data_IF_997157919503
#
_entry.id   IF_997157919503
#
_cell.length_a   1.000
_cell.length_b   1.000
_cell.length_c   1.000
_cell.angle_alpha   90.00
_cell.angle_beta   90.00
_cell.angle_gamma   90.00
#
_symmetry.space_group_name_H-M   'P 1'
#
loop_
_entity.id
_entity.type
_entity.pdbx_description
1 polymer ?
#
# COMPACT_ATOMS: atom_id res chain seq x y z
N UNK A 1 -21.86 7.52 -5.57
CA UNK A 1 -21.03 8.47 -5.08
C UNK A 1 -19.80 9.05 -6.20
N UNK A 2 -19.68 8.91 -7.41
CA UNK A 2 -18.90 9.00 -8.44
C UNK A 2 -17.19 9.07 -7.64
N UNK A 3 -16.87 8.21 -7.32
CA UNK A 3 -15.48 7.97 -7.02
C UNK A 3 -14.55 8.21 -8.11
N UNK A 4 -13.74 8.83 -7.70
CA UNK A 4 -12.57 9.60 -8.54
C UNK A 4 -11.00 8.77 -9.04
N UNK A 5 -11.03 8.11 -7.37
CA UNK A 5 -9.85 7.54 -6.68
C UNK A 5 -10.14 5.73 -6.13
N UNK A 6 -9.82 5.28 -6.84
CA UNK A 6 -9.71 3.76 -6.40
C UNK A 6 -8.18 3.30 -6.31
N UNK A 7 -8.51 1.88 -5.08
CA UNK A 7 -7.26 1.31 -4.83
C UNK A 7 -7.67 -0.34 -5.01
N UNK A 8 -6.26 -1.38 -5.19
CA UNK A 8 -6.21 -2.62 -5.62
C UNK A 8 -5.15 -2.77 -5.17
N UNK A 9 -5.01 -4.13 -4.87
CA UNK A 9 -3.64 -4.91 -4.56
C UNK A 9 -2.99 -5.68 -5.23
N UNK A 10 -1.33 -5.81 -5.27
CA UNK A 10 -0.85 -6.16 -6.30
C UNK A 10 -0.17 -7.66 -5.60
N UNK A 11 -0.55 -8.73 -6.10
CA UNK A 11 -0.68 -10.22 -5.35
C UNK A 11 -1.20 -10.25 -4.67
N UNK A 12 -1.74 -11.27 -3.44
CA UNK A 12 -2.74 -11.28 -2.27
C UNK A 12 -2.42 -10.61 -1.10
N UNK A 13 -3.25 -9.99 -0.58
CA UNK A 13 -3.96 -9.44 0.94
C UNK A 13 -4.82 -10.42 1.70
N UNK A 14 -4.79 -9.49 2.99
CA UNK A 14 -5.78 -10.58 3.78
C UNK A 14 -7.30 -10.23 3.17
N UNK A 15 -7.79 -9.47 2.45
CA UNK A 15 -8.82 -9.29 1.68
C UNK A 15 -8.62 -10.39 0.67
N UNK A 16 -8.21 -11.34 0.50
CA UNK A 16 -7.28 -12.39 -0.77
C UNK A 16 -8.16 -13.68 -0.03
N UNK A 17 -8.73 -14.79 -1.33
CA UNK A 17 -8.90 -16.13 -0.23
C UNK A 17 -8.09 -17.32 -0.12
N UNK A 18 -6.66 -16.48 0.18
CA UNK A 18 -5.57 -17.15 -0.30
C UNK A 18 -4.13 -16.16 -0.57
N UNK A 19 -2.82 -16.86 0.19
CA UNK A 19 -1.50 -16.23 -0.48
C UNK A 19 -1.23 -16.72 -1.82
N UNK A 20 -0.87 -15.76 -2.62
CA UNK A 20 -0.38 -15.71 -3.80
C UNK A 20 0.57 -14.40 -4.27
N UNK A 21 1.09 -14.90 -5.57
CA UNK A 21 1.76 -13.77 -6.31
C UNK A 21 2.01 -13.87 -7.45
N UNK A 22 2.76 -13.24 -8.25
CA UNK A 22 2.31 -13.22 -9.82
C UNK A 22 3.91 -13.64 -10.15
N UNK A 23 4.73 -14.34 -8.87
CA UNK A 23 6.17 -14.64 -9.42
C UNK A 23 6.75 -16.10 -8.28
N UNK A 24 6.19 -16.51 -8.86
CA UNK A 24 6.02 -18.15 -8.11
C UNK A 24 7.27 -18.89 -7.93
N UNK A 25 8.17 -18.67 -8.81
CA UNK A 25 8.52 -19.58 -8.83
C UNK A 25 10.29 -19.05 -8.78
N UNK A 26 10.47 -19.47 -7.28
CA UNK A 26 11.63 -19.21 -6.52
C UNK A 26 12.99 -19.29 -7.90
N UNK A 27 13.74 -18.11 -7.45
CA UNK A 27 14.86 -18.04 -8.05
C UNK A 27 14.71 -17.79 -9.90
N UNK A 28 13.77 -17.37 -10.17
CA UNK A 28 13.25 -16.57 -11.10
C UNK A 28 13.66 -14.91 -11.60
N UNK A 29 15.04 -14.41 -10.93
CA UNK A 29 14.85 -13.18 -10.68
C UNK A 29 14.81 -11.97 -12.09
N UNK A 30 15.13 -13.30 -13.10
CA UNK A 30 14.14 -12.21 -14.45
C UNK A 30 12.73 -12.59 -14.39
N UNK A 31 12.45 -12.85 -13.62
CA UNK A 31 10.29 -12.95 -13.90
C UNK A 31 10.12 -13.73 -14.96
N UNK A 32 10.75 -14.54 -16.13
CA UNK A 32 10.11 -15.07 -16.60
C UNK A 32 8.66 -15.49 -16.38
N UNK A 33 8.72 -16.19 -15.34
CA UNK A 33 7.35 -17.12 -15.49
C UNK A 33 6.38 -15.83 -14.45
N UNK A 34 6.50 -14.74 -14.74
CA UNK A 34 5.90 -13.91 -14.05
C UNK A 34 4.41 -13.71 -14.75
N UNK A 35 3.12 -13.75 -14.09
CA UNK A 35 1.57 -14.00 -14.80
C UNK A 35 0.79 -13.43 -13.56
N UNK A 36 -0.06 -12.30 -14.40
CA UNK A 36 -1.39 -11.97 -13.35
C UNK A 36 -2.47 -12.07 -13.83
N UNK A 37 -2.36 -14.17 -14.02
CA UNK A 37 -2.99 -14.75 -14.89
C UNK A 37 -4.39 -15.08 -13.34
N UNK A 38 -4.14 -14.93 -11.92
CA UNK A 38 -4.85 -14.97 -10.71
C UNK A 38 -6.09 -14.09 -10.54
N UNK A 39 -5.59 -12.52 -11.11
CA UNK A 39 -6.61 -11.23 -11.35
C UNK A 39 -7.70 -11.95 -12.48
N UNK A 40 -7.50 -12.83 -13.26
CA UNK A 40 -8.31 -12.74 -14.54
C UNK A 40 -9.79 -12.95 -14.23
N UNK A 41 -9.89 -13.54 -13.31
CA UNK A 41 -11.77 -14.10 -12.83
C UNK A 41 -12.16 -13.34 -12.31
N UNK A 42 -11.82 -12.13 -11.44
CA UNK A 42 -11.59 -11.32 -10.31
C UNK A 42 -12.04 -10.24 -10.02
N UNK A 43 -10.55 -9.72 -10.00
CA UNK A 43 -9.88 -8.08 -10.04
C UNK A 43 -9.78 -7.14 -11.64
N UNK A 44 -9.38 -7.39 -12.30
CA UNK A 44 -9.47 -7.52 -13.50
C UNK A 44 -11.27 -7.17 -13.99
N UNK A 45 -12.01 -8.19 -14.18
CA UNK A 45 -13.36 -8.03 -14.60
C UNK A 45 -13.99 -6.84 -13.50
N UNK A 46 -13.65 -6.62 -12.18
CA UNK A 46 -14.25 -6.16 -11.46
C UNK A 46 -13.90 -4.47 -11.39
N UNK A 47 -12.29 -4.32 -12.16
CA UNK A 47 -11.94 -2.90 -12.69
C UNK A 47 -12.63 -2.16 -13.63
N UNK A 48 -12.95 -3.33 -14.65
CA UNK A 48 -13.38 -3.51 -15.81
C UNK A 48 -14.76 -2.73 -15.61
N UNK A 49 -15.69 -3.68 -15.39
CA UNK A 49 -17.05 -3.28 -14.84
C UNK A 49 -17.53 -2.02 -14.51
N UNK A 50 -16.61 -1.50 -13.71
CA UNK A 50 -16.52 -0.11 -12.66
C UNK A 50 -15.71 1.14 -13.86
N UNK A 51 -14.91 0.87 -14.83
CA UNK A 51 -14.71 2.03 -15.88
C UNK A 51 -16.12 1.77 -16.55
N UNK A 52 -16.79 0.70 -16.66
CA UNK A 52 -17.42 0.57 -18.10
C UNK A 52 -19.07 1.55 -17.20
N UNK A 53 -18.81 1.64 -16.30
CA UNK A 53 -19.93 2.53 -15.43
C UNK A 53 -19.44 4.07 -15.10
N UNK A 54 -18.41 4.09 -15.10
CA UNK A 54 -17.67 5.26 -14.97
C UNK A 54 -17.56 6.39 -15.98
N UNK A 55 -18.64 7.65 -15.40
CA UNK A 55 -18.74 8.27 -17.03
C UNK A 55 -17.34 8.98 -16.97
N UNK A 56 -16.78 9.58 -15.67
CA UNK A 56 -15.82 10.77 -15.42
C UNK A 56 -14.72 10.12 -15.38
N UNK A 57 -14.88 8.73 -15.42
CA UNK A 57 -13.51 7.56 -15.00
C UNK A 57 -12.78 7.89 -13.46
N UNK A 58 -11.75 7.10 -13.45
CA UNK A 58 -10.80 7.35 -12.33
C UNK A 58 -9.55 6.99 -12.34
N UNK A 59 -8.68 7.15 -11.29
CA UNK A 59 -7.27 6.65 -10.84
C UNK A 59 -7.33 5.83 -10.18
N UNK A 60 -6.27 4.68 -10.20
CA UNK A 60 -6.63 3.61 -9.78
C UNK A 60 -4.91 3.52 -8.81
N UNK A 61 -4.59 3.43 -7.76
CA UNK A 61 -3.69 3.04 -7.09
C UNK A 61 -3.44 2.09 -6.82
N UNK A 62 -1.98 1.02 -6.81
CA UNK A 62 -1.79 0.20 -6.58
C UNK A 62 -0.98 -0.52 -5.24
N UNK A 63 -1.38 -1.23 -5.00
CA UNK A 63 -0.12 -1.64 -3.35
C UNK A 63 0.31 -3.07 -3.38
N UNK A 64 1.22 -3.66 -3.12
CA UNK A 64 1.56 -4.61 -2.66
C UNK A 64 1.85 -4.75 -1.43
N UNK A 65 1.16 -5.57 -0.84
CA UNK A 65 1.22 -6.10 0.86
C UNK A 65 2.46 -7.00 1.22
N UNK A 66 3.46 -7.98 0.18
CA UNK A 66 4.63 -8.64 0.37
C UNK A 66 5.13 -8.84 -0.89
N UNK A 67 6.58 -9.04 -1.21
CA UNK A 67 7.31 -9.55 -1.99
C UNK A 67 6.94 -11.16 -2.28
N UNK A 68 7.15 -11.96 -3.36
CA UNK A 68 7.43 -13.27 -3.12
C UNK A 68 8.28 -13.80 -1.97
N UNK A 69 7.81 -15.19 -1.50
CA UNK A 69 8.36 -15.56 -0.15
C UNK A 69 9.80 -15.61 -0.30
N UNK A 70 10.40 -16.13 -1.51
CA UNK A 70 11.97 -16.91 -1.63
C UNK A 70 12.82 -15.45 -2.29
N UNK A 71 12.14 -13.85 -2.38
CA UNK A 71 12.46 -12.80 -2.08
C UNK A 71 13.11 -12.70 -0.84
N UNK A 72 12.36 -12.93 0.35
CA UNK A 72 12.42 -12.54 1.64
C UNK A 72 13.41 -12.91 2.50
N UNK A 73 14.03 -12.33 3.35
CA UNK A 73 14.88 -13.37 4.69
C UNK A 73 14.42 -13.52 5.56
N UNK A 74 12.88 -14.21 5.38
CA UNK A 74 12.45 -15.07 6.23
C UNK A 74 11.76 -15.76 5.56
N UNK A 75 11.67 -15.96 4.42
CA UNK A 75 11.04 -16.70 3.50
C UNK A 75 9.18 -17.16 3.60
N UNK A 76 8.73 -16.02 4.08
CA UNK A 76 7.77 -16.23 4.45
C UNK A 76 6.33 -15.29 3.71
N UNK A 77 5.26 -15.21 3.87
CA UNK A 77 4.34 -14.11 3.29
C UNK A 77 4.43 -13.22 4.38
N UNK A 78 4.44 -13.14 5.74
CA UNK A 78 4.05 -12.34 7.04
C UNK A 78 5.76 -11.97 7.27
N UNK A 79 5.25 -10.50 7.45
CA UNK A 79 6.98 -9.72 8.19
C UNK A 79 8.46 -9.99 7.16
N UNK A 80 9.20 -10.22 7.75
CA UNK A 80 10.50 -9.98 6.91
C UNK A 80 10.71 -9.16 6.57
N UNK A 81 11.67 -9.30 5.71
CA UNK A 81 12.56 -7.72 5.00
C UNK A 81 12.94 -8.21 3.19
N UNK A 82 12.94 -7.56 2.19
CA UNK A 82 13.33 -7.64 0.97
C UNK A 82 14.85 -7.51 0.99
N UNK A 83 15.24 -8.95 0.63
CA UNK A 83 16.77 -9.13 0.81
C UNK A 83 17.54 -8.28 -0.23
N UNK A 84 18.32 -7.62 -0.03
CA UNK A 84 19.56 -6.59 -1.17
C UNK A 84 19.46 -7.15 -2.79
N UNK A 85 19.49 -8.78 -2.63
CA UNK A 85 20.39 -9.44 -3.82
C UNK A 85 18.90 -8.76 -4.64
N UNK A 86 17.45 -8.94 -4.23
CA UNK A 86 16.19 -8.77 -5.10
C UNK A 86 15.92 -7.57 -5.32
N UNK A 87 16.51 -6.75 -5.04
CA UNK A 87 16.05 -5.31 -5.73
C UNK A 87 15.94 -4.96 -6.79
N UNK A 88 16.56 -5.67 -7.48
CA UNK A 88 16.02 -5.46 -8.93
C UNK A 88 15.52 -6.40 -9.92
N UNK A 89 15.15 -7.93 -9.11
CA UNK A 89 13.78 -8.26 -9.28
C UNK A 89 12.82 -7.81 -9.05
N UNK A 90 12.37 -7.62 -7.51
CA UNK A 90 11.62 -6.61 -7.52
C UNK A 90 11.00 -4.84 -7.31
N UNK A 91 11.84 -4.45 -8.34
CA UNK A 91 11.91 -3.50 -9.09
C UNK A 91 10.96 -4.12 -10.95
N UNK A 92 11.94 -4.68 -11.52
CA UNK A 92 10.92 -5.64 -12.47
C UNK A 92 9.92 -6.01 -12.38
N UNK A 93 9.75 -6.93 -11.24
CA UNK A 93 8.03 -6.63 -10.48
C UNK A 93 6.81 -5.88 -10.86
N UNK A 94 6.79 -4.83 -10.06
CA UNK A 94 6.32 -3.66 -10.36
C UNK A 94 6.30 -3.21 -12.04
N UNK A 95 7.70 -3.43 -12.98
CA UNK A 95 7.53 -2.93 -14.19
C UNK A 95 6.24 -4.15 -15.17
N UNK A 96 6.27 -5.02 -14.39
CA UNK A 96 5.81 -6.20 -15.31
C UNK A 96 4.25 -5.98 -14.88
N UNK A 97 4.12 -6.21 -13.51
CA UNK A 97 2.97 -5.24 -13.25
C UNK A 97 2.26 -4.39 -13.85
N UNK A 98 2.50 -3.31 -13.83
CA UNK A 98 2.45 -1.85 -14.94
C UNK A 98 2.44 -2.27 -16.07
N UNK A 99 2.73 -3.05 -17.09
CA UNK A 99 3.34 -3.39 -18.11
C UNK A 99 1.62 -4.43 -19.10
N UNK A 100 1.54 -5.32 -17.84
CA UNK A 100 0.12 -5.97 -17.69
C UNK A 100 -1.09 -5.91 -17.90
N UNK A 101 -1.17 -5.00 -16.83
CA UNK A 101 -2.32 -4.32 -16.42
C UNK A 101 -2.76 -3.61 -17.34
N UNK A 102 -1.71 -2.67 -18.14
CA UNK A 102 -1.84 -1.58 -18.89
C UNK A 102 -2.55 -2.49 -20.37
N UNK A 103 -1.56 -3.68 -20.77
CA UNK A 103 -2.25 -4.88 -22.02
C UNK A 103 -3.85 -5.41 -21.42
N UNK A 104 -3.95 -5.05 -20.46
CA UNK A 104 -5.71 -5.08 -20.20
C UNK A 104 -6.09 -4.10 -20.37
N UNK A 105 -5.55 -2.97 -20.75
CA UNK A 105 -6.64 -2.15 -21.20
C UNK A 105 -6.82 -0.75 -19.59
N UNK A 106 -6.08 -1.41 -18.82
CA UNK A 106 -5.97 -0.43 -17.38
C UNK A 106 -4.69 -0.14 -16.89
N UNK A 107 -5.30 1.40 -16.60
CA UNK A 107 -3.80 2.40 -16.68
C UNK A 107 -3.79 2.34 -14.53
N UNK A 108 -2.98 2.21 -14.02
CA UNK A 108 -2.38 2.54 -12.92
C UNK A 108 -2.15 3.80 -12.63
N UNK A 109 -2.59 4.47 -12.37
CA UNK A 109 -2.24 6.16 -12.22
C UNK A 109 -1.43 6.00 -10.96
N UNK A 110 -1.24 5.54 -9.87
CA UNK A 110 -0.26 5.49 -8.65
C UNK A 110 0.26 3.91 -8.34
N UNK A 111 0.95 3.81 -7.81
CA UNK A 111 1.65 2.78 -6.59
C UNK A 111 2.36 3.33 -5.72
N UNK A 112 2.41 2.31 -4.32
CA UNK A 112 3.07 2.36 -3.40
C UNK A 112 3.70 1.07 -3.33
N UNK A 113 4.83 1.95 -2.46
CA UNK A 113 6.13 0.90 -2.31
C UNK A 113 5.98 -0.44 -2.33
N UNK A 114 5.27 -0.40 -0.63
CA UNK A 114 4.71 -1.14 -0.25
C UNK A 114 3.25 -0.97 0.92
N UNK A 115 2.44 -1.57 1.38
CA UNK A 115 1.27 -1.60 1.73
C UNK A 115 2.01 -1.36 3.73
N UNK A 116 1.90 -0.56 4.47
CA UNK A 116 2.48 -0.87 5.89
C UNK A 116 3.35 -1.34 6.78
N UNK A 117 4.91 -0.50 5.43
CA UNK A 117 5.97 -1.10 6.08
C UNK A 117 6.41 -1.19 7.28
N UNK A 118 5.72 -0.84 8.19
CA UNK A 118 5.88 -0.90 9.74
C UNK A 118 5.82 -2.62 10.30
N UNK A 119 5.21 -3.30 9.14
CA UNK A 119 3.98 -4.52 9.22
C UNK A 119 2.82 -4.40 10.20
N UNK A 120 2.25 -5.40 10.44
CA UNK A 120 0.94 -5.74 10.62
C UNK A 120 0.63 -6.60 11.81
N UNK A 121 2.39 -7.06 12.93
CA UNK A 121 2.11 -7.94 13.65
C UNK A 121 2.26 -9.46 13.46
N UNK A 122 2.54 -9.52 11.90
CA UNK A 122 2.38 -10.93 10.92
C UNK A 122 0.84 -11.42 11.22
N UNK A 123 -0.02 -10.60 11.37
CA UNK A 123 -1.36 -11.34 11.12
C UNK A 123 -1.36 -11.99 9.91
N UNK A 124 -1.20 -11.21 8.78
CA UNK A 124 -1.40 -11.16 7.50
C UNK A 124 0.09 -11.21 6.62
N UNK A 125 -0.18 -10.86 5.37
CA UNK A 125 0.53 -10.33 4.00
C UNK A 125 1.26 -9.28 4.93
N UNK A 126 2.71 -9.46 4.88
CA UNK A 126 3.38 -8.07 4.73
C UNK A 126 4.93 -7.85 4.76
N UNK A 127 5.38 -6.87 4.10
CA UNK A 127 6.76 -6.54 4.56
C UNK A 127 7.37 -5.74 5.19
N UNK A 128 9.02 -5.82 6.03
CA UNK A 128 9.14 -4.63 6.60
C UNK A 128 10.21 -3.41 5.64
N UNK A 129 10.08 -2.07 5.93
CA UNK A 129 10.91 -1.40 5.32
C UNK A 129 11.48 -0.27 6.32
N UNK A 130 12.74 0.00 6.75
CA UNK A 130 12.49 1.27 7.17
C UNK A 130 12.72 2.28 6.14
N UNK A 131 12.68 3.26 6.99
CA UNK A 131 12.95 4.49 5.26
C UNK A 131 14.10 4.81 4.63
N UNK A 132 14.93 4.40 5.51
CA UNK A 132 16.26 4.29 4.54
C UNK A 132 16.36 3.02 3.74
N UNK A 133 15.93 2.14 3.74
CA UNK A 133 15.60 0.92 3.14
C UNK A 133 14.81 0.88 1.42
N UNK A 134 13.65 2.02 2.38
CA UNK A 134 12.82 2.07 1.02
C UNK A 134 13.66 3.40 -0.04
N UNK A 135 13.87 4.17 0.65
CA UNK A 135 14.49 5.27 -0.07
C UNK A 135 15.89 4.60 -1.17
N UNK A 136 16.66 3.51 -0.52
CA UNK A 136 17.35 2.86 -1.63
C UNK A 136 16.89 1.84 -2.72
N UNK A 137 15.75 1.46 -2.17
CA UNK A 137 15.30 0.61 -3.22
C UNK A 137 14.57 1.36 -4.10
N UNK A 138 13.65 2.44 -4.06
CA UNK A 138 13.05 3.67 -4.79
C UNK A 138 14.26 4.11 -5.40
N UNK A 139 15.29 5.03 -4.73
CA UNK A 139 16.36 5.77 -5.55
C UNK A 139 16.95 4.79 -6.54
N UNK A 140 18.03 3.91 -6.41
CA UNK A 140 18.80 2.91 -6.64
C UNK A 140 17.96 1.62 -7.66
N UNK A 141 16.84 1.34 -7.67
CA UNK A 141 15.82 0.20 -8.74
C UNK A 141 14.54 0.55 -8.73
N UNK A 142 13.81 0.95 -8.21
CA UNK A 142 12.34 0.90 -9.15
C UNK A 142 12.18 2.11 -9.61
N UNK A 143 12.46 3.24 -9.48
CA UNK A 143 12.35 4.61 -10.53
C UNK A 143 13.36 4.64 -11.35
N UNK A 144 14.80 4.06 -11.14
CA UNK A 144 15.30 3.81 -12.59
C UNK A 144 14.60 2.28 -13.96
N UNK A 145 14.21 1.20 -13.03
CA UNK A 145 13.27 0.93 -13.92
C UNK A 145 12.12 1.40 -14.61
N UNK A 146 11.52 1.77 -13.69
CA UNK A 146 10.02 2.73 -14.27
C UNK A 146 10.59 3.47 -15.45
N UNK A 147 11.08 3.95 -15.08
CA UNK A 147 12.36 5.37 -16.37
C UNK A 147 12.49 4.49 -17.13
N UNK A 148 13.34 3.65 -17.37
CA UNK A 148 13.99 2.73 -18.52
C UNK A 148 12.54 2.04 -19.65
N UNK A 149 11.36 1.41 -18.57
CA UNK A 149 10.78 0.88 -19.54
C UNK A 149 9.77 1.73 -20.23
N UNK A 150 9.56 3.13 -19.52
CA UNK A 150 8.49 4.02 -19.90
C UNK A 150 7.31 4.43 -18.86
N UNK A 151 7.08 3.69 -18.44
CA UNK A 151 5.99 3.44 -16.86
C UNK A 151 5.87 5.48 -16.85
N UNK A 152 4.76 5.91 -16.55
CA UNK A 152 4.24 7.25 -15.97
C UNK A 152 3.48 7.46 -14.83
N UNK A 153 4.13 6.54 -13.98
CA UNK A 153 3.35 6.18 -12.78
C UNK A 153 3.64 6.96 -11.67
N UNK A 154 2.66 7.55 -10.78
CA UNK A 154 3.14 8.06 -9.44
C UNK A 154 3.52 7.44 -8.85
N UNK A 155 4.70 7.53 -7.93
CA UNK A 155 4.95 6.61 -6.73
C UNK A 155 5.13 7.01 -5.75
N UNK A 156 4.03 6.59 -4.36
CA UNK A 156 4.02 7.03 -3.35
C UNK A 156 4.66 6.04 -1.83
N UNK A 157 5.14 6.73 -1.39
CA UNK A 157 5.97 6.07 -0.18
C UNK A 157 5.23 6.41 0.85
N UNK A 158 5.51 5.50 2.40
CA UNK A 158 4.85 5.56 3.37
C UNK A 158 3.87 4.31 3.74
N UNK A 159 2.60 4.64 2.97
CA UNK A 159 1.80 4.06 3.12
C UNK A 159 1.13 3.37 4.38
N UNK A 160 1.25 3.90 5.48
CA UNK A 160 1.13 3.81 6.79
C UNK A 160 0.24 4.97 7.76
N UNK A 161 0.05 4.85 9.12
CA UNK A 161 -0.74 5.66 10.23
C UNK A 161 0.09 6.62 9.84
N UNK A 162 -1.05 7.73 9.85
CA UNK A 162 -0.72 9.38 10.06
C UNK A 162 -0.48 9.75 11.26
N UNK A 163 0.10 8.99 12.06
CA UNK A 163 0.57 9.30 13.49
C UNK A 163 2.63 9.79 13.68
N UNK A 164 3.01 10.04 14.37
CA UNK A 164 4.14 10.85 15.20
C UNK A 164 5.26 10.00 14.06
N UNK A 165 5.27 8.77 13.39
CA UNK A 165 5.99 8.01 12.79
C UNK A 165 6.16 8.53 11.00
N UNK A 166 4.77 9.12 11.01
CA UNK A 166 4.85 9.88 9.47
C UNK A 166 6.76 11.13 9.27
N UNK A 167 6.28 11.07 10.65
CA UNK A 167 8.03 12.91 10.52
C UNK A 167 9.36 12.39 9.56
N UNK A 168 9.17 10.54 10.77
CA UNK A 168 10.37 9.83 10.66
C UNK A 168 10.59 9.48 9.38
N UNK A 169 9.69 9.49 8.69
CA UNK A 169 9.79 8.83 6.58
C UNK A 169 9.72 9.83 6.08
N UNK A 170 8.95 11.14 6.57
CA UNK A 170 8.86 12.73 5.91
C UNK A 170 10.23 13.27 5.81
N UNK A 171 11.58 12.66 6.97
CA UNK A 171 12.69 13.90 7.20
C UNK A 171 13.52 12.61 6.42
N UNK A 172 13.38 11.86 5.73
CA UNK A 172 14.07 10.59 5.26
C UNK A 172 13.79 10.64 3.72
N UNK A 173 12.68 10.70 3.08
CA UNK A 173 12.17 10.49 2.04
C UNK A 173 12.20 12.08 1.20
N UNK A 174 11.96 12.79 1.76
CA UNK A 174 12.09 14.22 1.87
C UNK A 174 13.44 14.64 2.36
N UNK A 175 14.17 13.96 2.36
CA UNK A 175 15.71 15.01 2.81
C UNK A 175 16.07 15.81 2.17
N UNK A 176 16.56 15.66 0.43
CA UNK A 176 16.77 16.29 0.08
C UNK A 176 16.71 16.17 -1.67
N UNK A 177 16.83 16.49 -2.83
CA UNK A 177 16.00 16.63 -3.84
C UNK A 177 16.34 15.10 -4.57
N UNK A 178 17.92 14.24 -4.30
CA UNK A 178 18.14 13.34 -4.76
C UNK A 178 17.68 12.13 -4.15
N UNK A 179 16.72 12.09 -3.26
CA UNK A 179 15.70 10.74 -2.64
C UNK A 179 13.98 11.58 -3.09
N UNK A 180 13.88 12.72 -2.80
CA UNK A 180 12.39 13.28 -2.80
C UNK A 180 12.25 13.58 -4.67
N UNK A 181 12.84 13.78 -5.61
CA UNK A 181 12.83 13.26 -7.01
C UNK A 181 12.26 12.45 -7.28
N UNK A 182 12.35 10.95 -6.56
CA UNK A 182 11.85 10.05 -7.01
C UNK A 182 10.58 9.72 -6.51
N UNK A 183 9.96 10.53 -5.32
CA UNK A 183 8.69 10.15 -4.73
C UNK A 183 7.97 11.74 -5.76
N UNK A 184 6.48 11.03 -5.26
CA UNK A 184 5.67 11.74 -5.85
C UNK A 184 5.10 12.54 -4.60
N UNK A 185 4.92 12.10 -3.77
CA UNK A 185 4.23 12.45 -2.93
C UNK A 185 4.31 10.64 -1.55
N UNK A 186 3.30 10.76 -0.75
CA UNK A 186 2.90 9.64 0.79
C UNK A 186 1.45 9.45 0.23
N UNK A 187 1.45 8.53 1.24
CA UNK A 187 0.61 7.45 1.09
C UNK A 187 0.49 7.63 2.79
N UNK A 188 -1.10 7.63 3.64
CA UNK A 188 -1.92 7.73 4.79
C UNK A 188 -3.07 7.06 4.97
N UNK A 189 -2.25 6.05 6.53
CA UNK A 189 -4.06 5.29 7.11
C UNK A 189 -4.05 5.85 7.98
N UNK A 190 -5.73 5.51 8.46
CA UNK A 190 -5.80 6.55 9.88
C UNK A 190 -6.29 5.49 10.96
N UNK A 191 -4.93 4.11 10.83
CA UNK A 191 -5.50 2.95 12.02
C UNK A 191 -5.01 3.42 13.58
N UNK A 192 -4.49 4.53 13.49
CA UNK A 192 -3.63 4.59 14.78
C UNK A 192 -4.54 5.70 15.80
N UNK A 193 -5.42 6.31 15.01
CA UNK A 193 -7.11 6.90 15.85
C UNK A 193 -8.14 7.04 15.11
N UNK A 194 -9.43 6.78 15.93
CA UNK A 194 -10.54 7.19 15.01
C UNK A 194 -11.01 8.47 15.25
N UNK A 195 -10.58 9.29 16.10
CA UNK A 195 -11.09 10.74 16.27
C UNK A 195 -10.08 11.80 16.13
N UNK A 196 -8.74 11.56 16.04
CA UNK A 196 -7.69 12.20 16.01
C UNK A 196 -6.78 11.85 14.67
N UNK A 197 -6.78 12.97 13.89
CA UNK A 197 -6.15 13.11 12.39
C UNK A 197 -4.71 13.17 11.97
N UNK A 198 -3.97 13.92 13.02
CA UNK A 198 -2.68 13.91 13.92
C UNK A 198 -2.49 14.91 12.66
N UNK A 199 -3.38 16.42 12.97
CA UNK A 199 -2.90 17.24 11.85
C UNK A 199 -1.31 18.19 12.20
N UNK A 200 -1.01 18.27 13.07
CA UNK A 200 0.81 18.76 13.08
C UNK A 200 1.13 17.49 12.19
N UNK A 201 1.37 16.65 12.00
CA UNK A 201 2.09 15.48 11.49
C UNK A 201 1.46 15.59 9.85
N UNK A 202 0.63 15.59 9.53
CA UNK A 202 -0.16 16.12 8.27
C UNK A 202 0.63 17.24 7.68
N UNK A 203 0.12 18.18 8.74
CA UNK A 203 1.06 19.70 8.44
C UNK A 203 2.37 19.79 7.90
N UNK A 204 3.23 19.17 8.95
CA UNK A 204 4.65 18.77 8.77
C UNK A 204 4.65 17.79 7.10
N UNK A 205 4.40 17.44 6.78
CA UNK A 205 4.84 16.47 5.78
C UNK A 205 4.25 17.61 4.69
N UNK A 206 3.51 17.86 4.71
CA UNK A 206 2.71 19.24 3.57
C UNK A 206 3.69 20.55 3.46
N UNK A 207 4.34 20.99 4.38
CA UNK A 207 5.47 22.10 4.85
C UNK A 207 7.19 21.67 4.18
N UNK A 208 7.16 20.24 4.50
CA UNK A 208 8.45 19.34 4.05
C UNK A 208 8.68 19.37 2.82
N UNK A 209 7.42 19.35 2.05
CA UNK A 209 7.70 19.24 0.79
C UNK A 209 6.02 19.79 -0.30
N UNK A 210 5.66 20.49 -0.25
CA UNK A 210 4.50 21.12 -0.41
C UNK A 210 3.75 20.89 -1.67
N UNK A 211 4.65 20.32 -2.52
CA UNK A 211 4.70 19.89 -4.49
C UNK A 211 3.83 18.62 -4.58
N UNK A 212 4.19 17.61 -3.05
CA UNK A 212 3.95 16.77 -3.60
C UNK A 212 2.69 16.03 -3.01
N UNK A 213 2.30 14.87 -3.02
CA UNK A 213 0.84 13.88 -2.97
C UNK A 213 1.25 13.51 -1.33
N UNK A 214 -0.37 14.00 -0.61
CA UNK A 214 -0.15 13.61 0.77
C UNK A 214 -1.44 12.81 0.42
N UNK A 215 -1.87 11.40 0.47
CA UNK A 215 -3.01 10.90 -0.18
C UNK A 215 -3.34 9.85 1.11
N UNK A 216 -4.86 9.93 1.69
CA UNK A 216 -5.65 8.94 2.07
C UNK A 216 -5.64 7.75 1.58
N UNK A 217 -4.79 6.54 1.41
CA UNK A 217 -4.57 5.71 0.61
C UNK A 217 -5.60 3.84 1.13
N UNK A 218 -6.17 4.52 2.70
CA UNK A 218 -7.09 3.23 3.36
C UNK A 218 -7.06 4.09 4.45
N UNK A 219 -8.54 3.13 4.91
CA UNK A 219 -9.07 3.74 6.32
C UNK A 219 -10.55 2.35 6.33
N UNK A 220 -10.51 1.83 7.52
CA UNK A 220 -11.77 0.87 7.54
C UNK A 220 -12.62 0.85 9.09
N UNK A 221 -13.54 0.45 8.95
CA UNK A 221 -14.34 0.83 10.22
C UNK A 221 -14.73 -1.03 10.57
N UNK A 222 -13.88 -2.00 11.12
CA UNK A 222 -14.65 -3.03 11.77
C UNK A 222 -14.16 -3.62 12.81
N UNK A 223 -14.58 -3.81 13.79
CA UNK A 223 -13.80 -4.46 14.87
C UNK A 223 -14.87 -6.09 14.93
N UNK A 224 -13.65 -6.95 14.22
CA UNK A 224 -14.35 -8.26 14.07
C UNK A 224 -15.69 -9.12 13.91
N UNK A 225 -16.22 -8.50 13.95
CA UNK A 225 -17.84 -9.11 14.25
C UNK A 225 -18.33 -7.97 13.09
N UNK A 226 -18.84 -8.23 11.52
CA UNK A 226 -20.15 -7.35 10.95
C UNK A 226 -21.49 -8.21 11.32
N UNK A 227 -21.73 -7.16 12.29
CA UNK A 227 -23.28 -7.52 12.76
C UNK A 227 -23.96 -7.77 11.67
N UNK A 228 -23.94 -8.77 10.84
CA UNK A 228 -24.48 -8.85 9.43
C UNK A 228 -25.91 -8.22 10.01
N UNK A 229 -25.98 -7.10 8.88
CA UNK A 229 -27.93 -6.83 8.99
C UNK A 229 -28.14 -5.66 10.42
N UNK A 230 -27.35 -5.55 11.16
CA UNK A 230 -27.42 -4.91 12.34
C UNK A 230 -26.51 -3.71 12.49
N UNK A 231 -26.55 -2.82 11.05
CA UNK A 231 -26.50 -1.45 10.75
C UNK A 231 -26.56 -0.54 12.54
N UNK A 232 -27.42 -0.95 13.19
CA UNK A 232 -27.36 0.08 14.47
C UNK A 232 -26.48 -0.43 15.26
N UNK A 233 -25.35 -1.87 15.25
CA UNK A 233 -24.51 -1.88 16.01
C UNK A 233 -23.47 -0.89 16.08
N UNK A 234 -23.51 -0.72 14.35
CA UNK A 234 -21.67 0.92 14.65
C UNK A 234 -22.35 2.19 15.27
N UNK A 235 -23.04 2.19 15.27
CA UNK A 235 -23.65 3.58 16.03
C UNK A 235 -23.84 3.24 17.36
N UNK A 236 -24.00 1.81 17.86
CA UNK A 236 -23.80 1.91 19.67
C UNK A 236 -22.98 2.37 20.44
N UNK A 237 -22.67 2.72 21.53
CA UNK A 237 -22.37 2.67 22.64
C UNK A 237 -20.91 2.30 23.00
N UNK A 238 -21.42 0.78 22.70
CA UNK A 238 -20.31 -0.73 22.52
C UNK A 238 -19.48 -0.97 21.92
N UNK A 239 -19.38 -0.29 19.89
CA UNK A 239 -19.05 -0.06 18.80
C UNK A 239 -17.44 0.19 19.22
N UNK A 240 -16.54 -0.39 18.47
CA UNK A 240 -15.13 0.18 18.41
C UNK A 240 -14.63 0.59 17.28
N UNK A 241 -13.55 0.69 16.71
CA UNK A 241 -13.04 0.39 15.32
C UNK A 241 -11.92 -0.49 15.39
N UNK A 242 -11.80 -0.72 14.18
CA UNK A 242 -10.55 -1.82 13.78
C UNK A 242 -9.63 -1.55 14.48
N UNK A 243 -9.65 -0.57 14.79
CA UNK A 243 -7.83 -0.14 15.39
C UNK A 243 -7.65 -0.58 16.73
N UNK A 244 -9.08 -0.32 17.70
CA UNK A 244 -9.04 -0.90 19.02
C UNK A 244 -8.49 -2.22 19.24
N UNK A 245 -8.79 -3.41 18.29
CA UNK A 245 -8.57 -4.93 18.85
C UNK A 245 -7.48 -5.09 18.52
N UNK A 246 -6.24 -4.14 17.14
CA UNK A 246 -5.04 -4.02 17.47
C UNK A 246 -4.03 -3.37 17.83
N UNK A 247 -4.50 -2.27 18.56
CA UNK A 247 -3.73 -1.06 19.05
C UNK A 247 -3.23 -1.35 20.54
N UNK A 248 -1.72 -1.51 20.60
CA UNK A 248 -1.31 -2.04 21.75
C UNK A 248 -2.05 -0.69 22.95
N UNK A 249 -2.16 -1.44 24.44
CA UNK A 249 -3.00 -1.26 25.35
C UNK A 249 -2.73 0.16 25.95
N UNK A 250 -1.31 0.67 25.59
CA UNK A 250 -1.05 2.50 25.90
C UNK A 250 -1.68 2.93 24.59
N UNK A 251 -1.99 2.58 24.05
CA UNK A 251 -2.34 3.40 22.39
C UNK A 251 -4.33 3.37 22.21
N UNK A 252 -4.70 2.53 23.25
CA UNK A 252 -5.95 2.10 22.86
C UNK A 252 -6.89 3.51 23.43
N UNK A 253 -6.13 4.36 23.90
CA UNK A 253 -6.92 5.75 24.38
C UNK A 253 -7.06 6.51 23.00
N UNK A 254 -6.72 6.12 21.69
CA UNK A 254 -6.97 6.87 20.47
C UNK A 254 -8.11 6.33 19.53
N UNK A 255 -8.94 4.96 20.51
CA UNK A 255 -9.88 4.36 19.87
C UNK A 255 -10.93 4.47 20.62
N UNK A 256 -11.51 5.62 20.98
CA UNK A 256 -12.53 5.41 22.19
C UNK A 256 -13.70 4.62 21.36
N UNK A 257 -14.78 4.24 22.30
CA UNK A 257 -15.89 3.93 21.45
C UNK A 257 -16.78 5.10 20.77
N UNK A 258 -17.71 4.45 19.67
CA UNK A 258 -18.45 5.42 19.15
C UNK A 258 -19.47 5.45 20.18
N UNK A 259 -19.56 7.01 20.88
CA UNK A 259 -20.59 7.24 21.64
C UNK A 259 -20.81 8.53 20.96
#
# INVERSE_FOLDING_TARGET
ARYSLARTHISSCDFSLGNYTYAPVAGDTLLQHFSIAEDQDDIIPMIKDAMAVSEDGFKLIASPWTAPPWMKDNNDWKGGKLLPEYYPSWALFFSKYLAAYKAEGIDIWGITVENEPLGNDSNWESMHYTPQEMARFVQGHLSPQLQADGHKVKVLGFDQNRDEELRKWVDVLYADEGISAHFDGMAVHWYASTYDHFPEALAYAHEKAPGKHLIQSEACVDAEVPRWQDDAWYWSKEATDWGWDWAPEDQKHLHPKYV
#
